data_IF_842339412721
#
_entry.id   IF_842339412721
#
_cell.length_a   1.000
_cell.length_b   1.000
_cell.length_c   1.000
_cell.angle_alpha   90.00
_cell.angle_beta   90.00
_cell.angle_gamma   90.00
#
_symmetry.space_group_name_H-M   'P 1'
#
loop_
_entity.id
_entity.type
_entity.pdbx_description
1 polymer ?
#
# COMPACT_ATOMS: atom_id res chain seq x y z
N UNK A 1 2.58 23.55 24.49
CA UNK A 1 3.10 24.31 23.51
C UNK A 1 2.62 24.91 21.81
N UNK A 2 2.43 25.32 21.60
CA UNK A 2 2.26 25.43 20.02
C UNK A 2 3.08 25.12 19.09
N UNK A 3 3.57 24.96 18.62
CA UNK A 3 5.29 24.65 18.05
C UNK A 3 4.73 25.86 16.51
N UNK A 4 5.61 26.63 16.27
CA UNK A 4 4.97 27.63 15.52
C UNK A 4 5.25 27.16 13.82
N UNK A 5 4.71 27.72 12.66
CA UNK A 5 4.74 26.97 11.63
C UNK A 5 5.79 27.19 11.26
N UNK A 6 7.12 27.65 11.66
CA UNK A 6 8.30 28.18 10.93
C UNK A 6 9.33 26.78 11.11
N UNK A 7 8.92 26.32 12.36
CA UNK A 7 9.77 25.28 12.25
C UNK A 7 9.39 23.83 12.38
N UNK A 8 8.44 23.40 10.92
CA UNK A 8 8.21 22.30 9.93
C UNK A 8 8.61 22.91 9.04
N UNK A 9 10.03 22.63 8.78
CA UNK A 9 10.79 22.40 7.49
C UNK A 9 9.76 21.50 6.27
N UNK A 10 9.65 22.11 5.36
CA UNK A 10 9.14 21.31 4.40
C UNK A 10 10.21 21.22 3.77
N UNK A 11 10.79 19.59 3.01
CA UNK A 11 11.22 19.15 2.15
C UNK A 11 11.79 20.31 0.87
N UNK A 12 12.96 20.35 0.67
CA UNK A 12 13.34 21.26 -0.32
C UNK A 12 12.20 21.21 -1.73
N UNK A 13 11.62 22.23 -1.44
CA UNK A 13 10.66 22.29 -3.34
C UNK A 13 9.42 21.99 -3.08
N UNK A 14 8.83 21.90 -1.94
CA UNK A 14 7.27 22.20 -1.39
C UNK A 14 7.20 23.08 -0.60
N UNK A 15 5.94 24.22 -0.52
CA UNK A 15 5.75 24.83 0.24
C UNK A 15 4.56 25.06 1.43
N UNK A 16 3.45 24.05 1.13
CA UNK A 16 2.57 23.00 1.79
C UNK A 16 2.84 22.17 2.56
N UNK A 17 2.79 22.19 4.02
CA UNK A 17 3.20 21.32 5.09
C UNK A 17 2.13 19.80 4.61
N UNK A 18 1.27 19.91 4.17
CA UNK A 18 0.25 18.59 3.78
C UNK A 18 0.52 17.55 2.50
N UNK A 19 1.43 18.22 1.76
CA UNK A 19 1.73 17.37 0.49
C UNK A 19 3.29 16.74 0.47
N UNK A 20 3.86 16.84 1.75
CA UNK A 20 4.99 15.66 1.77
C UNK A 20 4.62 14.47 2.58
N UNK A 21 5.13 13.73 1.64
CA UNK A 21 5.26 11.86 2.26
C UNK A 21 5.59 11.97 3.74
N UNK A 22 6.39 12.89 3.72
CA UNK A 22 7.46 12.66 5.41
C UNK A 22 6.98 14.09 6.28
N UNK A 23 7.22 13.58 7.25
CA UNK A 23 7.23 14.79 8.51
C UNK A 23 8.25 14.80 9.26
N UNK A 24 9.20 15.85 9.87
CA UNK A 24 10.37 15.93 10.13
C UNK A 24 10.41 17.26 10.94
N UNK A 25 10.55 16.98 12.02
CA UNK A 25 10.24 18.51 13.25
C UNK A 25 11.36 18.09 14.62
N UNK A 26 11.82 19.41 14.99
CA UNK A 26 12.54 19.30 16.10
C UNK A 26 11.63 20.22 16.71
N UNK A 27 11.26 19.10 18.29
CA UNK A 27 10.66 19.80 19.25
C UNK A 27 11.48 20.61 20.16
N UNK A 28 10.92 22.16 20.74
CA UNK A 28 11.51 22.76 21.65
C UNK A 28 12.51 22.06 22.74
N UNK A 29 12.23 21.02 23.21
CA UNK A 29 12.97 20.10 24.16
C UNK A 29 13.83 19.65 23.46
N UNK A 30 14.51 19.86 22.29
CA UNK A 30 15.37 19.35 21.12
C UNK A 30 15.22 17.72 20.88
N UNK A 31 14.04 17.54 21.27
CA UNK A 31 13.83 15.70 21.04
C UNK A 31 13.25 16.20 19.05
N UNK A 32 13.74 15.15 18.65
CA UNK A 32 13.57 14.75 17.33
C UNK A 32 12.44 14.09 16.76
N UNK A 33 11.39 14.45 16.10
CA UNK A 33 10.32 13.55 15.10
C UNK A 33 10.85 13.11 13.91
N UNK A 34 10.46 12.30 13.67
CA UNK A 34 10.53 11.58 11.85
C UNK A 34 9.40 10.19 11.60
N UNK A 35 8.90 10.90 10.78
CA UNK A 35 7.60 10.00 10.03
C UNK A 35 8.04 10.53 9.13
N UNK A 36 7.90 8.68 8.82
CA UNK A 36 8.07 8.28 6.73
C UNK A 36 6.39 8.50 6.16
N UNK A 37 5.04 9.01 7.04
CA UNK A 37 3.93 9.02 6.36
C UNK A 37 3.58 10.75 6.89
N UNK A 38 2.78 11.63 6.28
CA UNK A 38 1.79 12.32 7.06
C UNK A 38 0.44 12.33 7.68
N UNK A 39 0.21 11.03 8.05
CA UNK A 39 -0.82 10.71 8.37
C UNK A 39 -0.25 9.09 8.93
N UNK A 40 -0.88 9.67 10.27
CA UNK A 40 -0.96 8.03 11.11
C UNK A 40 -1.82 8.60 12.42
N UNK A 41 -2.00 7.30 13.24
CA UNK A 41 -3.01 6.78 13.75
C UNK A 41 -1.96 6.58 15.10
N UNK A 42 -2.29 7.54 16.60
CA UNK A 42 -1.54 6.99 17.24
C UNK A 42 -0.87 7.36 18.30
N UNK A 43 -0.09 8.72 17.35
CA UNK A 43 1.37 9.39 17.70
C UNK A 43 0.93 10.94 18.08
N UNK A 44 0.61 10.85 19.42
CA UNK A 44 0.25 12.20 20.17
C UNK A 44 1.56 13.31 20.15
N UNK A 45 2.58 13.27 20.12
CA UNK A 45 3.18 14.14 19.76
C UNK A 45 3.47 14.51 18.13
N UNK A 46 3.16 13.69 16.94
CA UNK A 46 2.96 13.94 15.55
C UNK A 46 1.52 15.09 15.31
N UNK A 47 0.53 14.76 15.98
CA UNK A 47 -0.88 15.07 15.89
C UNK A 47 -0.38 17.06 16.01
N UNK A 48 0.34 17.07 16.89
CA UNK A 48 0.54 18.65 17.85
C UNK A 48 1.51 19.65 15.91
N UNK A 49 1.76 18.72 15.26
CA UNK A 49 2.44 18.91 13.85
C UNK A 49 2.07 18.75 12.67
N UNK A 50 0.47 18.26 12.85
CA UNK A 50 -0.53 18.28 12.19
C UNK A 50 -0.50 16.92 11.05
N UNK A 51 0.23 16.32 11.57
CA UNK A 51 -0.30 14.60 11.02
C UNK A 51 -1.90 14.39 11.41
N UNK A 52 -2.59 14.03 10.39
CA UNK A 52 -3.79 13.49 10.72
C UNK A 52 -4.36 12.03 10.70
N UNK A 53 -5.24 12.29 11.23
CA UNK A 53 -5.61 10.83 11.50
C UNK A 53 -6.86 9.86 10.48
N UNK A 54 -7.15 11.17 9.72
CA UNK A 54 -8.30 11.27 8.62
C UNK A 54 -8.10 10.08 7.61
N UNK A 55 -8.74 8.92 7.34
CA UNK A 55 -8.52 7.92 6.07
C UNK A 55 -8.98 8.94 4.84
N UNK A 56 -8.43 8.49 3.79
CA UNK A 56 -8.54 8.77 2.39
C UNK A 56 -9.58 7.63 2.34
N UNK A 57 -10.73 7.84 1.69
CA UNK A 57 -11.44 6.66 2.16
C UNK A 57 -12.42 6.59 0.20
N UNK A 58 -12.15 5.75 -0.75
CA UNK A 58 -12.32 5.54 -2.03
C UNK A 58 -13.51 4.81 -2.45
N UNK A 59 -14.81 4.72 -2.65
CA UNK A 59 -15.43 4.06 -2.88
C UNK A 59 -15.56 3.33 -4.33
N UNK A 60 -15.46 2.36 -4.89
CA UNK A 60 -15.32 1.61 -6.53
C UNK A 60 -16.16 0.93 -6.68
N UNK A 61 -16.88 1.18 -8.01
CA UNK A 61 -18.00 0.36 -8.32
C UNK A 61 -17.21 -1.36 -8.96
N UNK A 62 -17.93 -2.37 -8.48
CA UNK A 62 -17.16 -3.54 -9.11
C UNK A 62 -17.68 -3.79 -10.20
N UNK A 63 -19.40 -3.55 -10.56
CA UNK A 63 -19.89 -3.12 -12.05
C UNK A 63 -18.67 -3.01 -12.77
N UNK A 64 -18.49 -1.67 -12.67
CA UNK A 64 -17.72 -0.55 -13.51
C UNK A 64 -16.23 -1.01 -13.80
N UNK A 65 -15.16 -1.73 -12.69
CA UNK A 65 -14.18 -1.96 -12.56
C UNK A 65 -14.24 -3.26 -13.45
N UNK A 66 -15.29 -4.53 -13.20
CA UNK A 66 -15.40 -5.50 -14.35
C UNK A 66 -15.85 -5.40 -15.79
N UNK A 67 -16.29 -4.33 -15.83
CA UNK A 67 -16.34 -4.28 -17.50
C UNK A 67 -15.46 -3.09 -18.30
N UNK A 68 -14.61 -2.37 -17.73
CA UNK A 68 -13.43 -2.19 -17.72
C UNK A 68 -12.20 -2.90 -17.99
N UNK A 69 -12.28 -3.98 -17.16
CA UNK A 69 -11.48 -4.71 -16.87
C UNK A 69 -11.68 -5.91 -18.35
N UNK A 70 -13.19 -6.17 -18.54
CA UNK A 70 -13.29 -6.64 -20.01
C UNK A 70 -13.03 -6.70 -21.22
N UNK A 71 -13.35 -5.39 -21.46
CA UNK A 71 -13.19 -4.48 -22.40
C UNK A 71 -11.48 -4.27 -23.05
N UNK A 72 -10.65 -3.99 -22.23
CA UNK A 72 -9.22 -4.02 -21.75
C UNK A 72 -8.58 -5.52 -22.29
N UNK A 73 -9.36 -6.48 -21.52
CA UNK A 73 -8.91 -7.67 -22.29
C UNK A 73 -9.74 -8.54 -23.43
N UNK A 74 -10.38 -7.59 -23.89
CA UNK A 74 -11.25 -8.17 -24.91
C UNK A 74 -11.86 -9.40 -24.53
N UNK A 75 -12.49 -9.57 -23.49
CA UNK A 75 -13.54 -10.66 -23.68
C UNK A 75 -14.34 -10.89 -23.58
N UNK A 76 -15.33 -12.00 -24.50
CA UNK A 76 -16.69 -12.12 -24.69
C UNK A 76 -17.71 -11.81 -23.51
N UNK A 77 -17.05 -12.32 -21.98
CA UNK A 77 -18.18 -12.16 -21.31
C UNK A 77 -17.41 -11.65 -19.67
N UNK A 78 -18.17 -10.49 -19.32
CA UNK A 78 -17.69 -10.23 -17.93
C UNK A 78 -17.33 -11.42 -16.97
N UNK A 79 -18.18 -12.84 -17.05
CA UNK A 79 -18.21 -13.88 -16.30
C UNK A 79 -16.37 -14.44 -16.17
N UNK A 80 -16.27 -13.96 -17.09
CA UNK A 80 -14.23 -14.35 -17.38
C UNK A 80 -13.47 -13.72 -16.43
N UNK A 81 -13.88 -12.08 -16.05
CA UNK A 81 -12.93 -11.61 -15.34
C UNK A 81 -13.32 -11.92 -13.40
N UNK A 82 -12.07 -12.03 -13.22
CA UNK A 82 -12.22 -12.13 -11.67
C UNK A 82 -11.20 -11.08 -11.21
N UNK A 83 -11.43 -10.93 -10.00
CA UNK A 83 -10.94 -9.54 -9.70
C UNK A 83 -10.73 -10.09 -7.89
N UNK A 84 -9.51 -9.65 -7.58
CA UNK A 84 -8.78 -9.89 -6.20
C UNK A 84 -8.01 -8.44 -5.87
N UNK A 85 -8.43 -8.07 -4.31
CA UNK A 85 -7.99 -7.26 -3.44
C UNK A 85 -7.02 -7.72 -3.03
N UNK A 86 -5.83 -6.72 -3.23
CA UNK A 86 -4.59 -6.95 -2.04
C UNK A 86 -4.56 -5.32 -1.07
N UNK A 87 -3.55 -6.00 0.10
CA UNK A 87 -3.22 -5.18 0.61
C UNK A 87 -1.83 -5.75 1.05
N UNK A 88 -1.04 -4.33 1.51
CA UNK A 88 0.25 -4.49 1.86
C UNK A 88 1.04 -3.94 2.71
N UNK A 89 1.95 -3.78 3.48
CA UNK A 89 2.83 -2.60 4.01
C UNK A 89 3.78 -2.53 2.79
N UNK A 90 4.09 -0.94 3.01
CA UNK A 90 5.35 -0.42 2.36
C UNK A 90 6.74 -1.09 1.92
N UNK A 91 6.96 -2.06 3.32
CA UNK A 91 7.65 -3.22 3.33
C UNK A 91 7.46 -4.09 2.29
N UNK A 92 6.65 -4.62 1.47
CA UNK A 92 6.56 -5.20 0.35
C UNK A 92 6.96 -4.21 -0.70
N UNK A 93 6.33 -2.82 -0.44
CA UNK A 93 5.92 -2.04 -1.78
C UNK A 93 7.23 -1.63 -2.03
N UNK A 94 8.27 -1.36 -1.16
CA UNK A 94 9.61 -0.33 -1.50
C UNK A 94 10.55 -1.31 -2.13
N UNK A 95 10.37 -2.51 -2.94
CA UNK A 95 10.76 -3.54 -3.83
C UNK A 95 10.78 -4.70 -4.36
N UNK A 96 8.96 -4.48 -4.13
CA UNK A 96 8.28 -5.06 -5.35
C UNK A 96 7.00 -4.71 -5.72
N UNK A 97 7.11 -4.88 -7.52
CA UNK A 97 5.89 -3.72 -8.10
C UNK A 97 4.72 -4.25 -7.61
N UNK A 98 3.34 -4.01 -7.58
CA UNK A 98 2.25 -3.96 -7.45
C UNK A 98 1.64 -4.63 -8.75
N UNK A 99 2.46 -4.53 -10.01
CA UNK A 99 1.99 -5.92 -10.99
C UNK A 99 2.24 -7.15 -10.87
N UNK A 100 3.87 -7.56 -10.10
CA UNK A 100 4.72 -8.59 -9.40
C UNK A 100 3.55 -8.77 -8.88
N UNK A 101 3.00 -8.59 -7.73
CA UNK A 101 1.95 -9.31 -6.68
C UNK A 101 0.98 -9.49 -7.01
N UNK A 102 0.17 -8.40 -7.99
CA UNK A 102 -0.65 -9.24 -8.26
C UNK A 102 -1.02 -10.09 -8.95
N UNK A 103 -0.20 -10.15 -10.40
CA UNK A 103 0.51 -11.51 -11.06
C UNK A 103 0.39 -13.05 -9.95
N UNK A 104 1.26 -12.61 -9.33
CA UNK A 104 1.96 -14.16 -8.34
C UNK A 104 0.30 -14.64 -7.88
N UNK A 105 -0.16 -13.49 -7.22
CA UNK A 105 -1.46 -13.80 -6.73
C UNK A 105 -2.64 -14.38 -7.47
N UNK A 106 -2.74 -13.81 -8.67
CA UNK A 106 -4.09 -14.42 -9.45
C UNK A 106 -3.72 -15.48 -9.59
N UNK A 107 -2.71 -15.98 -10.31
CA UNK A 107 -1.84 -16.99 -10.67
C UNK A 107 -2.21 -18.19 -9.55
N UNK A 108 -1.72 -17.99 -8.44
CA UNK A 108 -2.14 -18.69 -7.29
C UNK A 108 -2.96 -18.90 -6.61
N UNK A 109 -4.76 -17.85 -7.27
CA UNK A 109 -5.41 -18.19 -6.66
C UNK A 109 -7.12 -18.68 -8.04
N UNK A 110 -6.23 -18.46 -8.84
CA UNK A 110 -7.19 -19.31 -10.38
C UNK A 110 -6.67 -20.26 -11.53
N UNK A 111 -5.20 -20.13 -11.34
CA UNK A 111 -4.50 -21.11 -12.21
C UNK A 111 -4.63 -22.78 -11.08
N UNK A 112 -4.76 -23.55 -12.01
CA UNK A 112 -5.52 -24.90 -11.68
C UNK A 112 -4.25 -26.02 -11.60
N UNK A 113 -3.38 -26.15 -12.51
CA UNK A 113 -2.28 -26.90 -12.59
C UNK A 113 -0.79 -26.00 -12.51
N UNK A 114 0.33 -26.73 -11.79
CA UNK A 114 1.41 -26.09 -11.57
C UNK A 114 1.45 -24.58 -10.83
N UNK A 115 0.17 -24.13 -10.10
CA UNK A 115 0.67 -23.04 -9.82
C UNK A 115 0.77 -22.95 -8.36
N UNK A 116 1.47 -21.67 -7.67
CA UNK A 116 2.01 -21.97 -6.27
C UNK A 116 0.67 -22.26 -5.37
N UNK A 117 0.82 -22.67 -4.40
CA UNK A 117 -0.39 -22.09 -3.39
C UNK A 117 -0.43 -20.60 -2.47
N UNK A 118 -1.49 -19.97 -2.34
CA UNK A 118 -1.34 -18.54 -2.26
C UNK A 118 -0.48 -18.29 -1.05
N UNK A 119 0.07 -19.52 0.55
CA UNK A 119 1.07 -19.13 0.77
C UNK A 119 2.21 -19.26 0.62
N UNK A 120 2.65 -20.14 -0.33
CA UNK A 120 3.52 -19.93 -0.88
C UNK A 120 4.10 -19.70 -1.86
N UNK A 121 3.01 -18.50 -2.45
CA UNK A 121 3.20 -17.23 -3.39
C UNK A 121 3.30 -15.78 -2.83
N UNK A 122 2.82 -16.08 -1.36
CA UNK A 122 2.71 -15.05 -0.25
C UNK A 122 4.40 -15.36 0.11
N UNK A 123 4.88 -16.62 0.58
CA UNK A 123 6.27 -16.20 0.93
C UNK A 123 7.58 -15.98 -0.29
N UNK A 124 6.79 -16.22 -1.37
CA UNK A 124 8.03 -16.02 -2.26
C UNK A 124 8.29 -14.35 -2.61
N UNK A 125 6.87 -13.84 -2.45
CA UNK A 125 6.51 -11.93 -2.10
C UNK A 125 7.65 -11.73 -1.38
N UNK A 126 7.50 -12.05 0.20
CA UNK A 126 7.96 -11.62 0.89
C UNK A 126 9.46 -11.86 0.82
N UNK A 127 9.98 -13.34 0.50
CA UNK A 127 11.26 -13.31 0.51
C UNK A 127 11.62 -12.29 -1.07
N UNK A 128 11.05 -12.19 -1.91
CA UNK A 128 11.98 -11.06 -2.93
C UNK A 128 11.87 -9.83 -2.58
N UNK A 129 11.65 -9.47 -1.41
CA UNK A 129 11.38 -8.07 -0.77
C UNK A 129 12.68 -8.25 0.05
N UNK A 130 12.40 -9.15 0.88
CA UNK A 130 13.47 -9.24 1.93
C UNK A 130 15.16 -9.47 1.52
N UNK A 131 15.03 -9.86 0.09
CA UNK A 131 16.50 -10.32 -0.07
C UNK A 131 17.46 -8.52 0.02
N UNK A 132 17.24 -7.96 -0.37
CA UNK A 132 17.83 -6.56 0.21
C UNK A 132 17.96 -6.16 1.62
N UNK A 133 17.62 -6.79 2.18
CA UNK A 133 18.39 -6.97 3.34
C UNK A 133 19.11 -7.83 3.83
N UNK A 134 19.40 -8.79 3.06
CA UNK A 134 20.23 -9.90 3.29
C UNK A 134 21.91 -9.51 2.14
N UNK A 135 21.95 -9.04 1.37
CA UNK A 135 23.00 -8.80 0.65
C UNK A 135 23.87 -7.31 1.03
N UNK A 136 25.14 -7.66 1.57
CA UNK A 136 25.74 -7.06 2.43
C UNK A 136 26.54 -5.65 1.78
N UNK A 137 25.84 -5.42 0.30
CA UNK A 137 25.88 -3.93 0.04
C UNK A 137 25.26 -2.98 -0.73
N UNK A 138 23.95 -3.16 0.65
CA UNK A 138 22.57 -2.12 0.27
C UNK A 138 22.37 -1.91 1.57
N UNK A 139 22.55 -1.01 2.49
CA UNK A 139 21.82 -0.45 3.83
C UNK A 139 20.70 0.07 3.41
N UNK A 140 19.48 -0.86 2.78
CA UNK A 140 18.74 -0.57 2.44
C UNK A 140 17.77 -0.22 3.95
N UNK A 141 16.58 0.27 3.98
CA UNK A 141 15.48 0.25 4.97
C UNK A 141 15.36 -0.98 5.21
N UNK A 142 14.45 -1.88 6.79
CA UNK A 142 13.99 -2.41 6.63
C UNK A 142 12.78 -2.56 7.43
N UNK A 143 11.80 -2.93 6.65
CA UNK A 143 10.35 -2.84 7.37
C UNK A 143 10.16 -4.22 7.85
N UNK A 144 8.39 -4.44 8.79
CA UNK A 144 8.03 -5.42 8.69
C UNK A 144 6.98 -5.70 7.56
N UNK A 145 7.06 -6.98 6.87
CA UNK A 145 6.34 -7.25 5.38
C UNK A 145 5.10 -7.52 6.03
N UNK A 146 3.74 -7.44 5.28
CA UNK A 146 2.65 -7.99 5.62
C UNK A 146 1.27 -7.80 4.63
N UNK A 147 0.85 -9.11 3.95
CA UNK A 147 0.27 -8.98 2.67
C UNK A 147 -1.32 -9.95 3.45
N UNK A 148 -1.94 -9.04 2.45
CA UNK A 148 -3.80 -9.65 2.76
C UNK A 148 -4.13 -9.74 0.96
N UNK A 149 -4.73 -10.66 1.02
CA UNK A 149 -5.39 -11.30 -0.65
C UNK A 149 -6.59 -11.63 0.08
N UNK A 150 -7.75 -11.31 -0.78
CA UNK A 150 -8.87 -11.40 -1.03
C UNK A 150 -9.47 -11.55 -2.35
N UNK A 151 -10.34 -13.22 -2.90
CA UNK A 151 -11.09 -12.94 -3.65
C UNK A 151 -12.15 -11.56 -3.57
N UNK A 152 -12.65 -10.84 -4.75
CA UNK A 152 -13.63 -9.91 -4.77
C UNK A 152 -15.00 -10.31 -5.40
N UNK A 153 -15.98 -10.56 -4.78
CA UNK A 153 -17.16 -11.52 -5.22
C UNK A 153 -17.93 -9.99 -6.01
N UNK A 154 -18.20 -10.67 -7.42
CA UNK A 154 -19.13 -9.59 -8.53
C UNK A 154 -20.08 -9.00 -7.88
N UNK A 155 -20.54 -10.00 -6.70
CA UNK A 155 -22.39 -9.75 -6.66
C UNK A 155 -22.96 -10.01 -7.26
N UNK A 156 -23.78 -11.22 -6.62
CA UNK A 156 -25.21 -11.66 -7.84
C UNK A 156 -26.30 -10.72 -7.48
N UNK A 157 -27.32 -10.61 -9.05
CA UNK A 157 -27.79 -9.19 -9.25
C UNK A 157 -28.85 -9.65 -7.69
N UNK A 158 -28.90 -8.63 -6.80
CA UNK A 158 -30.04 -8.49 -6.10
C UNK A 158 -31.75 -8.52 -6.30
N UNK A 159 -31.59 -9.56 -6.49
CA UNK A 159 -33.04 -9.06 -7.17
C UNK A 159 -34.15 -8.61 -6.34
N UNK A 160 -34.42 -7.41 -6.94
CA UNK A 160 -35.45 -6.51 -6.39
C UNK A 160 -36.45 -7.24 -6.51
#
# INVERSE_FOLDING_TARGET
>A
VCVPPESVQPPPGSHLPHLSSRVMANLDDGTQIGLAMSRSIGDPEADRLGVIPDPTVEVMDVGALVQEAAEALKVESEDEVELLAVSASDGLFDHVTPETVALEMARSLYEKEGAPRPLLAAERLIMLSSRFWIEPQQVAYRDDISLAVTKVNKGGKVKA
#
